data_IF_517816636651
#
_entry.id   IF_517816636651
#
_cell.length_a   1.000
_cell.length_b   1.000
_cell.length_c   1.000
_cell.angle_alpha   90.00
_cell.angle_beta   90.00
_cell.angle_gamma   90.00
#
_symmetry.space_group_name_H-M   'P 1'
#
loop_
_entity.id
_entity.type
_entity.pdbx_description
1 polymer ?
#
# COMPACT_ATOMS: atom_id res chain seq x y z
N UNK A 1 -41.66 23.54 -30.21
CA UNK A 1 -40.86 22.33 -30.07
C UNK A 1 -39.01 22.46 -30.31
N UNK A 2 -38.79 23.28 -31.32
CA UNK A 2 -37.05 23.14 -31.22
C UNK A 2 -36.49 23.58 -30.13
N UNK A 3 -36.88 24.76 -28.99
CA UNK A 3 -35.82 25.02 -27.89
C UNK A 3 -35.79 24.09 -27.37
N UNK A 4 -36.26 23.12 -26.99
CA UNK A 4 -35.89 22.51 -25.79
C UNK A 4 -35.55 20.92 -26.70
N UNK A 5 -35.80 20.52 -27.66
CA UNK A 5 -34.99 19.56 -28.75
C UNK A 5 -33.50 20.12 -28.72
N UNK A 6 -33.16 21.20 -28.87
CA UNK A 6 -31.91 22.12 -29.43
C UNK A 6 -31.33 21.93 -27.21
N UNK A 7 -31.90 22.51 -26.71
CA UNK A 7 -31.38 22.15 -25.24
C UNK A 7 -30.76 20.64 -24.90
N UNK A 8 -31.74 19.64 -25.24
CA UNK A 8 -31.71 18.17 -25.07
C UNK A 8 -30.69 17.53 -25.40
N UNK A 9 -30.11 18.28 -27.40
CA UNK A 9 -28.85 17.76 -28.20
C UNK A 9 -28.05 18.68 -27.59
N UNK A 10 -27.66 19.82 -27.10
CA UNK A 10 -26.40 20.37 -26.38
C UNK A 10 -25.94 19.42 -25.02
N UNK A 11 -27.41 19.64 -23.82
CA UNK A 11 -27.31 18.54 -23.05
C UNK A 11 -26.41 17.21 -23.01
N UNK A 12 -26.95 16.53 -24.28
CA UNK A 12 -26.30 15.36 -24.67
C UNK A 12 -25.22 15.10 -25.03
N UNK A 13 -24.98 16.16 -25.85
CA UNK A 13 -23.31 16.66 -26.36
C UNK A 13 -22.06 17.22 -25.32
N UNK A 14 -23.01 17.89 -24.61
CA UNK A 14 -21.80 18.16 -23.05
C UNK A 14 -21.79 16.71 -21.97
N UNK A 15 -22.18 16.49 -22.02
CA UNK A 15 -22.50 14.54 -21.59
C UNK A 15 -21.69 13.51 -22.29
N UNK A 16 -21.80 13.55 -23.57
CA UNK A 16 -20.90 12.99 -24.26
C UNK A 16 -19.59 13.33 -24.49
N UNK A 17 -19.24 14.40 -24.30
CA UNK A 17 -18.23 15.33 -24.28
C UNK A 17 -17.22 15.07 -22.81
N UNK A 18 -18.21 15.30 -22.00
CA UNK A 18 -16.69 15.10 -20.46
C UNK A 18 -17.26 13.92 -20.21
N UNK A 19 -18.05 12.89 -20.51
CA UNK A 19 -17.96 11.26 -20.49
C UNK A 19 -16.82 11.04 -21.41
N UNK A 20 -16.15 11.53 -22.44
CA UNK A 20 -15.14 10.87 -23.70
C UNK A 20 -13.81 11.52 -23.47
N UNK A 21 -13.13 10.17 -23.06
CA UNK A 21 -12.13 10.17 -22.82
C UNK A 21 -11.40 9.61 -24.02
N UNK A 22 -10.22 9.56 -24.67
CA UNK A 22 -9.43 8.72 -25.84
C UNK A 22 -8.73 7.83 -24.97
N UNK A 23 -9.13 6.28 -25.07
CA UNK A 23 -8.52 5.17 -24.75
C UNK A 23 -7.70 4.96 -25.91
N UNK A 24 -6.37 4.82 -24.95
CA UNK A 24 -5.18 3.53 -26.08
C UNK A 24 -5.89 2.79 -26.70
N UNK A 25 -5.75 2.40 -27.98
CA UNK A 25 -5.78 1.50 -28.89
C UNK A 25 -5.79 -0.09 -28.74
N UNK A 26 -4.73 -0.19 -27.58
CA UNK A 26 -4.94 -1.26 -26.94
C UNK A 26 -5.74 -1.97 -26.27
N UNK A 27 -6.93 -1.40 -25.90
CA UNK A 27 -7.67 -2.01 -25.43
C UNK A 27 -8.95 -2.68 -25.96
N UNK A 28 -8.69 -3.93 -26.07
CA UNK A 28 -10.24 -4.54 -26.71
C UNK A 28 -11.63 -4.18 -26.94
N UNK A 29 -12.06 -3.54 -25.83
CA UNK A 29 -12.86 -2.47 -25.55
C UNK A 29 -13.55 -1.12 -25.27
N UNK A 30 -12.46 -0.30 -26.10
CA UNK A 30 -12.28 0.97 -25.05
C UNK A 30 -13.37 1.73 -24.84
N UNK A 31 -14.96 1.15 -25.40
CA UNK A 31 -15.75 2.06 -25.24
C UNK A 31 -16.09 1.42 -23.54
N UNK A 32 -16.07 0.59 -23.26
CA UNK A 32 -16.15 0.13 -21.54
C UNK A 32 -15.96 0.67 -20.62
N UNK A 33 -14.38 0.65 -20.95
CA UNK A 33 -13.22 1.72 -20.24
C UNK A 33 -13.73 3.24 -19.71
N UNK A 34 -14.23 3.78 -20.60
CA UNK A 34 -14.45 5.07 -21.46
C UNK A 34 -15.71 4.98 -20.50
N UNK A 35 -16.80 4.67 -20.44
CA UNK A 35 -17.62 4.57 -19.85
C UNK A 35 -17.77 4.38 -17.89
N UNK A 36 -16.94 3.33 -17.79
CA UNK A 36 -16.30 3.42 -16.31
C UNK A 36 -15.94 4.50 -15.77
N UNK A 37 -14.85 4.86 -16.59
CA UNK A 37 -14.04 6.09 -16.19
C UNK A 37 -14.82 7.39 -16.30
N UNK A 38 -15.70 7.79 -17.03
CA UNK A 38 -17.10 8.63 -16.40
C UNK A 38 -17.86 8.31 -15.49
N UNK A 39 -18.42 7.10 -15.29
CA UNK A 39 -19.23 6.65 -14.11
C UNK A 39 -17.93 6.77 -12.94
N UNK A 40 -16.92 6.75 -12.73
CA UNK A 40 -16.08 6.82 -11.65
C UNK A 40 -15.97 8.04 -11.51
N UNK A 41 -14.80 9.15 -12.38
CA UNK A 41 -15.38 10.39 -12.65
C UNK A 41 -16.66 10.75 -11.80
N UNK A 42 -17.74 10.35 -12.21
CA UNK A 42 -18.81 11.36 -11.55
C UNK A 42 -19.22 11.04 -10.41
N UNK A 43 -18.91 9.71 -9.89
CA UNK A 43 -19.24 9.09 -8.73
C UNK A 43 -17.95 9.44 -7.80
N UNK A 44 -16.60 10.39 -8.06
CA UNK A 44 -15.37 10.90 -6.99
C UNK A 44 -16.08 12.19 -6.94
N UNK A 45 -16.89 13.10 -8.14
CA UNK A 45 -17.65 14.18 -7.58
C UNK A 45 -18.62 14.54 -6.94
N UNK A 46 -19.44 13.54 -7.07
CA UNK A 46 -20.53 13.40 -6.13
C UNK A 46 -19.94 13.51 -4.77
N UNK A 47 -19.00 12.24 -4.25
CA UNK A 47 -18.72 12.32 -3.06
C UNK A 47 -17.71 13.47 -2.86
N UNK A 48 -17.17 14.26 -3.19
CA UNK A 48 -16.51 15.74 -2.91
C UNK A 48 -17.46 16.65 -3.12
N UNK A 49 -18.97 16.58 -3.52
CA UNK A 49 -19.93 17.66 -3.20
C UNK A 49 -20.64 17.03 -2.26
N UNK A 50 -20.28 16.40 -1.75
CA UNK A 50 -20.70 15.76 -0.16
C UNK A 50 -20.03 15.90 0.87
N UNK A 51 -18.69 16.00 1.19
CA UNK A 51 -17.93 16.13 1.89
C UNK A 51 -17.31 17.49 1.90
N UNK A 52 -17.85 18.46 0.74
CA UNK A 52 -17.65 19.65 0.75
C UNK A 52 -18.87 20.51 1.47
N UNK A 53 -19.99 20.01 1.45
CA UNK A 53 -21.22 20.13 1.91
C UNK A 53 -21.28 19.97 3.42
N UNK A 54 -20.53 19.29 3.65
CA UNK A 54 -20.48 18.31 5.39
C UNK A 54 -21.50 17.32 5.57
N UNK A 55 -21.92 17.34 4.61
CA UNK A 55 -22.83 15.75 4.93
C UNK A 55 -22.12 14.31 5.08
N UNK A 56 -20.77 13.88 4.90
CA UNK A 56 -20.66 13.15 4.84
C UNK A 56 -19.01 12.93 4.80
N UNK A 57 -18.12 12.31 5.55
CA UNK A 57 -16.32 12.81 5.80
C UNK A 57 -16.34 11.54 3.42
N UNK A 58 -15.18 12.22 3.01
CA UNK A 58 -15.22 11.48 1.88
C UNK A 58 -14.56 10.50 2.14
N UNK A 59 -13.76 9.87 2.73
CA UNK A 59 -13.73 8.35 2.81
C UNK A 59 -14.44 7.65 3.30
N UNK A 60 -15.73 7.80 4.45
CA UNK A 60 -16.92 6.98 4.54
C UNK A 60 -17.40 6.84 3.84
N UNK A 61 -17.36 8.13 2.99
CA UNK A 61 -18.43 8.05 1.61
C UNK A 61 -17.97 7.11 0.65
N UNK A 62 -17.10 6.93 0.69
CA UNK A 62 -15.86 5.82 -0.26
C UNK A 62 -16.09 4.36 0.32
N UNK A 63 -15.61 4.53 1.52
CA UNK A 63 -16.28 3.19 2.18
C UNK A 63 -17.36 2.47 2.17
N UNK A 64 -18.41 3.21 1.61
CA UNK A 64 -19.71 2.88 1.70
C UNK A 64 -20.05 1.64 0.11
N UNK A 65 -19.56 2.09 -0.51
CA UNK A 65 -19.13 1.67 -2.10
C UNK A 65 -18.33 -0.01 -1.58
N UNK A 66 -17.46 -0.13 -0.96
CA UNK A 66 -16.53 -1.07 -0.43
C UNK A 66 -17.55 -2.04 0.37
N UNK A 67 -18.33 -1.86 1.27
CA UNK A 67 -19.27 -2.43 2.12
C UNK A 67 -19.77 -3.21 1.46
N UNK A 68 -20.88 -2.81 0.38
CA UNK A 68 -21.45 -3.77 -0.21
C UNK A 68 -21.25 -4.87 -1.14
N UNK A 69 -19.98 -4.96 -1.14
CA UNK A 69 -19.52 -6.46 -1.48
C UNK A 69 -18.78 -7.10 -0.49
N UNK A 70 -19.26 -7.49 0.60
CA UNK A 70 -19.44 -7.68 1.92
C UNK A 70 -19.21 -9.61 1.63
N UNK A 71 -18.69 -10.14 1.73
CA UNK A 71 -19.36 -11.49 1.81
C UNK A 71 -18.96 -12.66 3.16
N UNK A 72 -19.82 -13.21 3.70
CA UNK A 72 -19.83 -13.60 5.30
C UNK A 72 -18.91 -15.24 4.65
N UNK A 73 -17.83 -15.85 5.75
CA UNK A 73 -16.74 -16.77 5.75
C UNK A 73 -17.48 -17.90 5.35
N UNK A 74 -18.14 -18.53 4.08
CA UNK A 74 -18.54 -19.38 4.08
C UNK A 74 -17.46 -20.42 3.39
N UNK A 75 -17.35 -21.61 3.66
CA UNK A 75 -16.55 -22.74 3.55
C UNK A 75 -17.31 -23.65 2.25
N UNK A 76 -16.51 -23.75 1.35
CA UNK A 76 -16.86 -24.55 0.39
C UNK A 76 -16.10 -26.36 -0.13
N UNK A 77 -16.48 -26.67 -0.95
CA UNK A 77 -15.98 -28.16 -1.13
C UNK A 77 -14.37 -28.81 -1.50
N UNK A 78 -13.85 -26.79 -1.29
CA UNK A 78 -12.04 -26.68 -1.83
C UNK A 78 -11.45 -26.23 -0.75
N UNK A 79 -12.03 -25.32 0.22
CA UNK A 79 -11.81 -24.35 0.96
C UNK A 79 -12.21 -23.82 2.03
N UNK A 80 -11.74 -24.76 3.26
CA UNK A 80 -12.49 -24.41 4.58
C UNK A 80 -12.24 -22.68 4.75
N UNK A 81 -13.00 -21.73 5.31
CA UNK A 81 -13.00 -20.52 5.34
C UNK A 81 -13.39 -20.03 7.09
N UNK A 82 -12.90 -19.13 7.53
CA UNK A 82 -13.00 -18.72 8.85
C UNK A 82 -12.63 -17.44 9.79
N UNK A 83 -13.49 -16.75 9.92
CA UNK A 83 -13.00 -15.63 10.69
C UNK A 83 -13.01 -15.96 12.25
N UNK A 84 -11.12 -15.21 12.64
CA UNK A 84 -10.59 -15.51 14.19
C UNK A 84 -10.05 -14.44 14.26
N UNK A 85 -9.47 -14.13 15.40
CA UNK A 85 -8.63 -12.88 15.40
C UNK A 85 -6.70 -13.19 15.85
N UNK A 86 -5.81 -13.18 15.71
CA UNK A 86 -4.60 -13.12 15.75
C UNK A 86 -4.14 -11.69 15.99
N UNK A 87 -3.31 -12.06 17.50
CA UNK A 87 -3.15 -10.30 18.27
C UNK A 87 -3.79 -9.30 18.28
N UNK A 88 -5.54 -9.26 18.14
CA UNK A 88 -6.45 -8.95 18.33
C UNK A 88 -6.80 -8.02 17.22
N UNK A 89 -6.37 -8.30 16.23
CA UNK A 89 -6.39 -8.05 14.90
C UNK A 89 -7.48 -9.59 14.33
N UNK A 90 -8.18 -8.74 13.34
CA UNK A 90 -9.58 -9.76 12.90
C UNK A 90 -8.36 -10.51 12.01
N UNK A 91 -8.67 -11.45 11.21
CA UNK A 91 -8.27 -12.37 10.06
C UNK A 91 -9.13 -12.88 9.50
N UNK A 92 -9.43 -13.49 8.12
CA UNK A 92 -10.17 -14.44 7.59
C UNK A 92 -9.26 -15.26 7.27
N UNK A 93 -9.39 -16.74 7.20
CA UNK A 93 -8.23 -17.80 7.18
C UNK A 93 -9.01 -18.54 6.40
N UNK A 94 -8.18 -19.14 5.25
CA UNK A 94 -8.15 -19.83 3.88
C UNK A 94 -7.70 -21.15 4.08
N UNK A 95 -8.45 -22.34 4.35
CA UNK A 95 -7.62 -23.31 4.67
C UNK A 95 -8.09 -24.71 3.99
N UNK A 96 -7.53 -24.94 2.99
CA UNK A 96 -7.37 -25.87 1.18
C UNK A 96 -7.93 -27.46 1.88
N UNK A 97 -9.53 -28.19 1.75
CA UNK A 97 -9.45 -29.09 1.93
C UNK A 97 -8.88 -30.09 1.16
N UNK A 98 -7.43 -30.54 0.12
CA UNK A 98 -6.93 -31.29 -0.26
C UNK A 98 -5.58 -31.71 0.56
N UNK A 99 -6.05 -32.51 0.72
CA UNK A 99 -5.23 -33.49 0.94
C UNK A 99 -3.50 -32.91 1.25
N UNK A 100 -2.54 -32.62 2.01
CA UNK A 100 -1.12 -32.17 1.99
C UNK A 100 -0.45 -33.72 1.64
N UNK A 101 0.71 -33.51 1.12
CA UNK A 101 1.79 -34.55 0.61
C UNK A 101 2.92 -33.99 1.69
N UNK A 102 2.42 -33.02 2.65
CA UNK A 102 3.20 -32.47 3.80
C UNK A 102 2.98 -31.62 4.29
N UNK A 103 3.82 -30.98 4.79
CA UNK A 103 3.58 -29.59 5.47
C UNK A 103 3.13 -28.59 3.83
N UNK A 104 2.23 -28.26 4.62
CA UNK A 104 1.34 -26.93 3.72
C UNK A 104 2.26 -25.68 3.87
N UNK A 105 1.95 -24.67 2.59
CA UNK A 105 2.60 -23.56 2.11
C UNK A 105 2.01 -22.42 2.78
N UNK A 106 2.18 -21.49 3.18
CA UNK A 106 0.90 -19.86 3.59
C UNK A 106 1.17 -18.88 2.79
N UNK A 107 0.59 -18.06 2.80
CA UNK A 107 0.33 -16.93 2.34
C UNK A 107 -0.50 -15.51 3.16
N UNK A 108 0.32 -14.74 4.19
CA UNK A 108 -0.11 -13.39 4.94
C UNK A 108 -0.31 -12.35 3.41
N UNK A 109 -1.59 -12.34 3.73
CA UNK A 109 -2.23 -11.28 2.30
C UNK A 109 -2.68 -9.96 3.18
N UNK A 110 -2.18 -8.87 2.45
CA UNK A 110 -2.61 -7.32 3.03
C UNK A 110 -3.45 -7.16 1.78
N UNK A 111 -4.63 -6.29 1.98
CA UNK A 111 -5.66 -5.87 1.31
C UNK A 111 -5.09 -4.87 0.53
N UNK A 112 -5.33 -4.00 -0.57
CA UNK A 112 -5.23 -2.61 -0.87
C UNK A 112 -6.34 -1.95 -0.20
N UNK A 113 -6.76 -0.71 -0.96
CA UNK A 113 -7.81 0.52 -1.07
C UNK A 113 -7.06 1.75 -0.14
N UNK A 114 -5.70 1.90 -0.62
CA UNK A 114 -5.36 3.08 -0.03
C UNK A 114 -5.27 3.50 1.62
N UNK A 115 -5.45 2.24 2.30
CA UNK A 115 -4.64 1.96 3.79
C UNK A 115 -6.28 2.64 4.55
N UNK A 116 -7.43 3.14 3.74
CA UNK A 116 -8.25 3.84 4.09
C UNK A 116 -10.14 2.72 3.68
N UNK A 117 -9.48 2.20 2.86
CA UNK A 117 -10.63 1.34 2.27
C UNK A 117 -10.54 -0.62 1.99
N UNK A 118 -11.62 -1.05 1.84
CA UNK A 118 -11.41 -2.49 2.33
C UNK A 118 -11.48 -3.23 3.14
N UNK A 119 -11.09 -4.59 2.85
CA UNK A 119 -11.28 -5.47 4.18
C UNK A 119 -11.36 -6.81 3.90
N UNK A 120 -10.88 -7.46 4.63
CA UNK A 120 -10.56 -9.23 3.93
C UNK A 120 -11.49 -9.78 3.71
N UNK A 121 -12.80 -9.91 4.38
CA UNK A 121 -13.87 -10.48 3.65
C UNK A 121 -14.61 -9.41 2.54
N UNK A 122 -14.01 -8.99 1.85
CA UNK A 122 -14.16 -8.34 0.38
C UNK A 122 -14.63 -9.03 -0.47
N UNK A 123 -15.65 -8.84 -1.64
CA UNK A 123 -15.67 -10.39 -2.52
C UNK A 123 -14.50 -10.27 -3.58
N UNK A 124 -14.03 -9.50 -4.34
CA UNK A 124 -12.99 -9.50 -4.67
C UNK A 124 -11.54 -10.25 -4.06
N UNK A 125 -11.25 -9.75 -3.18
CA UNK A 125 -10.09 -10.57 -2.10
C UNK A 125 -10.55 -11.97 -1.51
N UNK A 126 -12.42 -12.24 -0.86
CA UNK A 126 -12.27 -13.75 -0.82
C UNK A 126 -12.07 -14.69 -2.16
N UNK A 127 -12.52 -13.67 -3.12
CA UNK A 127 -12.38 -14.88 -4.73
C UNK A 127 -10.72 -15.37 -4.46
N UNK A 128 -9.94 -13.97 -4.23
CA UNK A 128 -8.30 -14.24 -4.76
C UNK A 128 -7.68 -14.90 -3.42
N UNK A 129 -8.00 -14.64 -2.18
CA UNK A 129 -7.54 -15.82 -1.55
C UNK A 129 -8.34 -17.52 -1.38
N UNK A 130 -9.29 -17.54 -1.81
CA UNK A 130 -9.94 -19.04 -2.22
C UNK A 130 -9.06 -19.67 -3.34
N UNK A 131 -8.90 -18.25 -4.61
CA UNK A 131 -7.73 -19.51 -5.79
C UNK A 131 -6.81 -19.40 -5.06
N UNK A 132 -6.21 -18.38 -4.46
CA UNK A 132 -4.51 -18.70 -4.03
C UNK A 132 -4.58 -20.05 -2.85
N UNK A 133 -5.52 -20.58 -2.25
CA UNK A 133 -5.17 -21.26 -1.57
C UNK A 133 -5.42 -22.88 -2.16
N UNK A 134 -6.12 -22.75 -3.14
CA UNK A 134 -6.79 -23.90 -4.23
C UNK A 134 -5.43 -24.79 -4.99
N UNK A 135 -4.64 -23.04 -5.72
CA UNK A 135 -4.20 -23.38 -6.73
C UNK A 135 -2.56 -23.68 -6.15
N UNK A 136 -2.57 -23.30 -4.81
CA UNK A 136 -1.46 -23.36 -4.46
C UNK A 136 -1.20 -24.46 -2.83
N UNK A 137 -2.16 -25.15 -2.51
CA UNK A 137 -2.75 -25.81 -1.57
C UNK A 137 -2.37 -25.21 -0.41
N UNK A 138 -2.45 -23.73 -0.07
CA UNK A 138 -1.85 -23.40 0.86
C UNK A 138 -3.23 -22.25 1.53
N UNK A 139 -2.31 -22.22 3.15
CA UNK A 139 -2.95 -21.66 3.97
C UNK A 139 -3.18 -20.34 3.76
N UNK A 140 -4.05 -19.73 3.52
CA UNK A 140 -4.01 -18.07 3.38
C UNK A 140 -4.56 -17.26 4.75
N UNK A 141 -4.05 -16.07 5.02
CA UNK A 141 -4.11 -15.06 6.08
C UNK A 141 -4.18 -14.10 5.67
N UNK A 142 -5.97 -13.39 5.50
CA UNK A 142 -5.90 -12.39 4.95
C UNK A 142 -6.24 -11.48 6.05
N UNK A 143 -5.79 -10.41 6.05
CA UNK A 143 -5.74 -9.71 7.59
C UNK A 143 -6.87 -8.10 7.21
N UNK A 144 -7.09 -8.26 8.32
CA UNK A 144 -8.31 -7.42 8.54
C UNK A 144 -7.53 -5.87 9.17
N UNK A 145 -6.75 -5.29 8.85
CA UNK A 145 -6.22 -4.13 9.57
C UNK A 145 -7.45 -3.04 9.56
N UNK A 146 -7.04 -1.77 10.63
CA UNK A 146 -7.92 -0.82 10.75
C UNK A 146 -7.13 0.36 9.60
N UNK A 147 -8.65 0.36 9.27
CA UNK A 147 -8.35 1.86 8.28
C UNK A 147 -8.12 3.42 8.66
N UNK A 148 -7.15 4.36 8.02
CA UNK A 148 -7.61 5.47 7.86
C UNK A 148 -8.95 6.27 7.27
N UNK A 149 -9.47 7.61 7.74
CA UNK A 149 -8.69 8.39 9.06
C UNK A 149 -9.06 8.01 10.37
N UNK A 150 -9.47 7.03 10.76
CA UNK A 150 -10.06 6.74 11.79
C UNK A 150 -8.61 6.50 12.90
N UNK A 151 -7.99 5.14 12.22
CA UNK A 151 -6.76 4.75 12.97
C UNK A 151 -5.57 5.27 11.77
N UNK A 152 -4.81 6.06 11.96
CA UNK A 152 -4.07 6.82 10.76
C UNK A 152 -2.35 6.08 11.03
N UNK A 153 -1.52 6.32 10.67
CA UNK A 153 -0.40 6.03 10.21
C UNK A 153 0.25 6.46 11.58
N UNK A 154 1.08 4.80 12.68
CA UNK A 154 1.48 3.57 11.96
C UNK A 154 0.20 2.45 12.28
N UNK A 155 -0.55 2.49 12.67
CA UNK A 155 -1.62 1.68 13.21
C UNK A 155 -1.70 0.52 12.35
N UNK A 156 -2.05 0.85 10.45
CA UNK A 156 -2.15 -0.32 9.89
C UNK A 156 -0.75 -1.19 9.78
N UNK A 157 -0.09 -0.59 9.89
CA UNK A 157 1.50 -1.22 9.98
C UNK A 157 1.84 -2.21 11.22
N UNK A 158 1.56 -1.62 12.42
CA UNK A 158 1.38 -2.49 13.52
C UNK A 158 0.52 -3.34 13.88
N UNK A 159 -0.73 -3.64 13.25
CA UNK A 159 -1.25 -4.40 13.07
C UNK A 159 -0.85 -5.72 12.06
N UNK A 160 -0.71 -5.55 10.62
CA UNK A 160 -0.09 -6.34 9.96
C UNK A 160 0.94 -6.81 10.54
N UNK A 161 1.78 -5.99 11.14
CA UNK A 161 3.14 -7.13 11.86
C UNK A 161 3.13 -8.02 13.00
N UNK A 162 2.46 -7.53 13.61
CA UNK A 162 1.57 -8.69 14.85
C UNK A 162 0.90 -9.64 14.20
N UNK A 163 0.61 -9.35 13.43
CA UNK A 163 -0.71 -11.44 12.90
C UNK A 163 0.54 -11.40 12.38
N UNK A 164 1.21 -11.02 11.50
CA UNK A 164 2.18 -11.97 10.42
C UNK A 164 3.36 -12.34 11.68
N UNK A 165 3.56 -11.67 12.61
CA UNK A 165 4.71 -12.51 13.58
C UNK A 165 4.34 -13.61 14.85
N UNK A 166 2.69 -13.57 15.04
CA UNK A 166 2.43 -14.35 15.70
C UNK A 166 1.85 -15.47 14.39
N UNK A 167 1.88 -15.34 13.86
CA UNK A 167 1.45 -16.32 12.56
C UNK A 167 2.66 -17.35 12.39
N UNK A 168 3.72 -16.51 12.23
CA UNK A 168 5.06 -16.99 11.90
C UNK A 168 5.72 -18.15 13.44
N UNK A 169 5.31 -17.95 14.45
CA UNK A 169 4.86 -18.74 15.48
C UNK A 169 5.01 -19.98 15.56
N UNK A 170 6.10 -21.17 15.90
CA UNK A 170 6.49 -22.02 15.48
C UNK A 170 4.67 -22.80 15.58
N UNK A 171 4.60 -22.76 16.86
CA UNK A 171 3.41 -23.43 17.60
C UNK A 171 2.07 -22.85 16.87
N UNK A 172 1.81 -21.81 15.95
CA UNK A 172 0.52 -21.57 15.18
C UNK A 172 0.89 -22.11 13.69
N UNK A 173 1.95 -22.19 13.26
CA UNK A 173 2.51 -22.71 12.31
C UNK A 173 2.38 -24.37 12.60
N UNK A 174 2.26 -25.17 13.26
CA UNK A 174 2.08 -26.66 13.47
C UNK A 174 0.63 -26.74 13.87
N UNK A 175 -0.04 -25.92 14.39
CA UNK A 175 -1.53 -25.86 14.57
C UNK A 175 -2.22 -25.70 12.69
N UNK A 176 -2.10 -25.14 12.10
CA UNK A 176 -2.43 -24.89 11.00
C UNK A 176 -0.94 -26.02 9.72
N UNK A 177 -0.72 -26.93 10.04
CA UNK A 177 0.20 -27.71 9.05
C UNK A 177 1.11 -27.00 8.49
N UNK A 178 1.31 -25.74 8.48
CA UNK A 178 2.38 -24.59 7.64
C UNK A 178 3.86 -25.17 7.89
N UNK A 179 4.62 -25.56 6.25
CA UNK A 179 5.74 -25.11 6.76
C UNK A 179 6.48 -23.94 6.86
N UNK A 180 7.38 -23.75 8.12
CA UNK A 180 8.07 -22.80 8.47
C UNK A 180 9.25 -22.07 7.29
N UNK A 181 9.58 -22.80 6.33
CA UNK A 181 10.47 -22.77 4.90
C UNK A 181 9.36 -22.86 3.64
N UNK A 182 8.13 -21.80 3.73
CA UNK A 182 7.37 -21.85 2.55
C UNK A 182 6.41 -20.53 2.89
N UNK A 183 6.36 -19.80 3.68
CA UNK A 183 5.72 -18.60 4.56
C UNK A 183 5.70 -17.61 3.53
N UNK A 184 5.17 -17.45 2.45
CA UNK A 184 5.15 -16.09 2.01
C UNK A 184 4.29 -14.99 2.03
N UNK A 185 4.51 -13.31 2.35
CA UNK A 185 3.68 -12.28 2.78
C UNK A 185 3.68 -11.45 1.36
N UNK A 186 2.24 -11.35 0.80
CA UNK A 186 1.43 -10.92 -0.40
C UNK A 186 0.77 -9.56 0.18
N UNK A 187 0.73 -8.68 -0.70
CA UNK A 187 -0.60 -7.64 -1.04
C UNK A 187 -0.84 -6.66 -2.33
N UNK A 188 -1.71 -6.08 -2.46
CA UNK A 188 -1.80 -5.08 -3.49
C UNK A 188 -1.98 -3.39 -3.11
N UNK A 189 -1.25 -2.86 -3.40
CA UNK A 189 -1.11 -1.40 -3.48
C UNK A 189 -1.24 -1.04 -2.49
N UNK A 190 -1.97 -0.51 -1.43
CA UNK A 190 -1.59 -0.19 -0.37
C UNK A 190 -1.03 -1.36 0.80
N UNK A 191 -1.79 -2.23 0.52
CA UNK A 191 -1.81 -3.89 0.81
C UNK A 191 0.30 -4.67 0.12
N UNK A 192 0.34 -3.61 -0.69
CA UNK A 192 1.71 -4.48 -1.24
C UNK A 192 2.73 -3.31 -0.46
N UNK A 193 2.46 -2.03 -0.28
CA UNK A 193 2.98 -1.25 0.62
C UNK A 193 3.32 -1.85 2.32
N UNK A 194 2.21 -2.20 2.63
CA UNK A 194 2.60 -3.07 4.03
C UNK A 194 2.90 -3.92 3.83
N UNK A 195 3.24 -5.29 2.68
CA UNK A 195 4.05 -6.37 2.64
C UNK A 195 5.65 -6.51 2.57
N UNK A 196 5.80 -4.90 1.95
CA UNK A 196 7.56 -4.71 1.67
C UNK A 196 7.83 -4.27 2.76
N UNK A 197 7.21 -3.61 3.69
CA UNK A 197 7.13 -2.78 5.10
C UNK A 197 7.42 -4.03 6.12
N UNK A 198 6.45 -4.98 6.49
CA UNK A 198 6.48 -5.91 6.99
C UNK A 198 7.85 -7.08 7.33
N UNK A 199 8.03 -7.39 5.87
CA UNK A 199 9.24 -8.28 5.25
C UNK A 199 10.82 -7.35 5.73
N UNK A 200 11.11 -6.28 5.84
CA UNK A 200 12.05 -5.39 6.47
C UNK A 200 12.09 -5.70 7.61
N UNK A 201 10.24 -5.10 7.97
CA UNK A 201 11.01 -5.25 10.06
C UNK A 201 10.93 -6.62 10.21
N UNK A 202 10.71 -7.64 9.78
CA UNK A 202 10.57 -8.72 10.72
C UNK A 202 11.98 -9.45 10.33
N UNK A 203 12.98 -8.73 9.18
CA UNK A 203 14.12 -9.06 8.92
C UNK A 203 15.38 -8.48 10.13
N UNK A 204 14.87 -7.75 10.89
CA UNK A 204 15.53 -6.79 11.85
C UNK A 204 15.08 -7.21 13.11
N UNK A 205 14.02 -7.62 13.25
CA UNK A 205 13.64 -8.39 14.78
C UNK A 205 14.13 -9.69 15.20
N UNK A 206 14.97 -9.61 16.09
CA UNK A 206 15.50 -10.94 16.77
C UNK A 206 14.32 -12.03 16.97
N UNK A 207 13.69 -11.57 17.78
CA UNK A 207 12.69 -12.12 18.15
C UNK A 207 11.66 -12.96 17.22
N UNK A 208 11.87 -12.87 16.29
CA UNK A 208 11.43 -13.29 14.73
C UNK A 208 12.42 -14.74 14.37
N UNK A 209 12.15 -15.65 14.77
CA UNK A 209 13.00 -17.56 14.38
C UNK A 209 12.51 -16.92 12.90
N UNK A 210 11.27 -17.77 12.78
CA UNK A 210 10.67 -18.48 11.22
C UNK A 210 10.77 -16.79 10.15
N UNK A 211 11.30 -17.21 9.01
CA UNK A 211 11.76 -16.09 8.34
C UNK A 211 10.75 -16.00 6.89
N UNK A 212 10.42 -15.54 6.08
CA UNK A 212 9.70 -14.88 4.91
C UNK A 212 10.77 -15.72 4.02
N UNK A 213 10.07 -16.04 3.34
CA UNK A 213 10.77 -16.82 1.96
C UNK A 213 10.03 -16.00 0.39
N UNK A 214 9.07 -15.79 0.26
CA UNK A 214 8.58 -14.93 -0.65
C UNK A 214 7.83 -13.42 -0.25
N UNK A 215 8.40 -12.34 -1.21
CA UNK A 215 6.97 -11.46 -0.64
C UNK A 215 6.16 -11.07 -2.34
N UNK A 216 5.50 -11.18 -2.45
CA UNK A 216 4.68 -10.80 -4.08
C UNK A 216 3.70 -9.22 -3.50
N UNK A 217 4.54 -8.50 -4.44
CA UNK A 217 4.11 -6.90 -4.34
C UNK A 217 3.52 -6.93 -5.56
N UNK A 218 1.80 -6.70 -5.63
CA UNK A 218 1.14 -5.97 -6.45
C UNK A 218 0.46 -5.22 -6.53
N UNK A 219 1.34 -3.89 -7.93
CA UNK A 219 1.43 -2.75 -8.34
C UNK A 219 1.63 -2.21 -6.88
N UNK A 220 2.60 -1.41 -5.61
CA UNK A 220 2.63 -1.59 -4.51
C UNK A 220 2.64 -0.29 -4.27
N UNK A 221 2.26 0.36 -3.42
CA UNK A 221 2.54 2.07 -3.25
C UNK A 221 4.38 2.28 -2.23
N UNK A 222 5.06 1.96 -3.06
CA UNK A 222 6.55 2.46 -2.39
C UNK A 222 6.62 3.31 -1.64
N UNK A 223 6.55 4.34 -1.92
CA UNK A 223 7.47 6.11 -1.94
C UNK A 223 6.09 7.24 -2.01
N UNK A 224 6.58 8.02 -0.87
CA UNK A 224 5.43 9.70 -0.94
C UNK A 224 5.83 10.55 -1.05
N UNK A 225 7.68 10.59 -1.74
CA UNK A 225 8.30 11.58 -1.61
C UNK A 225 8.21 12.38 -3.17
N UNK A 226 7.97 11.47 -4.18
CA UNK A 226 7.94 12.43 -5.35
C UNK A 226 6.66 11.77 -5.86
N UNK A 227 5.40 12.68 -5.71
CA UNK A 227 4.08 12.74 -6.28
C UNK A 227 4.30 12.87 -7.62
N UNK A 228 5.03 13.40 -8.49
CA UNK A 228 5.19 13.91 -9.89
C UNK A 228 5.97 13.10 -11.04
N UNK A 229 6.23 11.89 -10.48
CA UNK A 229 6.50 11.40 -11.26
C UNK A 229 6.05 10.99 -12.99
N UNK A 230 6.80 10.35 -14.00
CA UNK A 230 6.03 10.07 -15.57
C UNK A 230 5.02 9.71 -15.41
N UNK A 231 4.73 8.70 -14.29
CA UNK A 231 3.48 7.77 -14.36
C UNK A 231 2.20 8.61 -13.62
N UNK A 232 2.80 9.44 -12.75
CA UNK A 232 1.81 10.51 -11.92
C UNK A 232 1.53 11.42 -13.13
N UNK A 233 1.76 12.14 -13.91
CA UNK A 233 1.49 12.72 -14.77
C UNK A 233 1.16 12.50 -15.79
N UNK A 234 1.21 11.11 -16.46
CA UNK A 234 0.58 10.38 -17.45
C UNK A 234 -0.81 9.93 -17.31
N UNK A 235 -0.68 9.25 -16.01
CA UNK A 235 -1.87 8.48 -15.33
C UNK A 235 -2.67 9.46 -14.67
N UNK A 236 -2.29 11.21 -14.43
CA UNK A 236 -3.34 12.21 -13.79
C UNK A 236 -4.74 12.05 -13.47
N UNK A 237 -5.48 11.91 -14.61
CA UNK A 237 -6.77 11.60 -14.81
C UNK A 237 -7.33 10.10 -15.38
N UNK A 238 -6.44 9.56 -15.44
CA UNK A 238 -7.19 7.31 -15.42
C UNK A 238 -8.01 7.63 -14.56
N UNK A 239 -8.38 6.43 -14.99
CA UNK A 239 -9.71 6.19 -14.65
C UNK A 239 -9.49 5.19 -13.06
N UNK A 240 -10.42 5.05 -12.00
CA UNK A 240 -9.95 4.33 -11.00
C UNK A 240 -9.37 4.79 -9.74
N UNK A 241 -7.96 5.37 -10.34
CA UNK A 241 -6.65 5.62 -9.35
C UNK A 241 -6.41 7.19 -9.90
N UNK A 242 -6.70 8.08 -10.46
CA UNK A 242 -6.29 9.15 -10.70
C UNK A 242 -5.59 9.89 -9.41
N UNK A 243 -4.43 10.68 -9.67
CA UNK A 243 -3.42 11.21 -8.83
C UNK A 243 -4.28 12.01 -7.71
N UNK A 244 -5.38 12.81 -7.80
CA UNK A 244 -5.86 13.27 -6.95
C UNK A 244 -6.22 12.68 -5.69
N UNK A 245 -6.39 11.36 -6.06
CA UNK A 245 -7.00 10.17 -5.27
C UNK A 245 -6.38 9.80 -4.40
N UNK A 246 -5.23 9.18 -5.14
CA UNK A 246 -3.47 8.92 -4.60
C UNK A 246 -3.10 9.96 -3.60
N UNK A 247 -3.06 11.06 -3.69
CA UNK A 247 -2.63 12.27 -2.87
C UNK A 247 -3.37 12.27 -1.57
N UNK A 248 -5.16 11.79 -1.94
CA UNK A 248 -5.79 11.49 -0.73
C UNK A 248 -5.52 11.24 0.26
N UNK A 249 -5.63 9.67 -0.30
CA UNK A 249 -5.24 8.62 0.54
C UNK A 249 -3.78 8.69 0.92
N UNK A 250 -2.98 9.09 0.70
CA UNK A 250 -1.56 9.45 1.21
C UNK A 250 -1.78 10.67 2.72
N UNK A 251 -2.45 11.57 2.20
CA UNK A 251 -2.75 12.42 3.22
C UNK A 251 -3.69 11.62 4.27
N UNK A 252 -4.92 11.03 4.24
CA UNK A 252 -5.36 10.57 5.20
C UNK A 252 -5.02 9.75 5.85
N UNK A 253 -3.71 8.93 5.00
CA UNK A 253 -2.86 7.57 6.05
C UNK A 253 -1.97 8.69 6.97
N UNK A 254 -1.53 9.75 6.92
CA UNK A 254 -1.11 10.50 8.23
C UNK A 254 -1.71 11.30 8.73
N UNK A 255 -2.88 12.40 8.08
CA UNK A 255 -3.61 13.30 8.81
C UNK A 255 -4.99 13.52 8.31
N UNK A 256 -6.24 14.07 8.18
CA UNK A 256 -7.03 14.39 7.43
C UNK A 256 -6.97 16.66 7.21
N UNK A 257 -5.61 17.11 7.74
CA UNK A 257 -4.99 18.39 7.69
C UNK A 257 -5.22 18.41 6.21
N UNK A 258 -5.99 19.73 5.29
CA UNK A 258 -5.40 20.10 3.73
C UNK A 258 -4.91 20.37 3.89
N UNK A 259 -3.58 21.01 4.76
CA UNK A 259 -2.65 21.64 3.88
C UNK A 259 -1.39 20.34 3.82
N UNK A 260 -1.47 19.31 4.26
CA UNK A 260 -0.58 18.71 3.74
C UNK A 260 -0.74 17.73 2.59
N UNK A 261 -2.33 17.68 2.00
CA UNK A 261 -2.97 17.12 1.27
C UNK A 261 -2.65 18.04 -0.12
N UNK A 262 -2.56 19.57 0.13
CA UNK A 262 -2.59 20.91 -0.67
C UNK A 262 -1.18 20.51 -0.83
N UNK A 263 0.04 20.51 -0.14
CA UNK A 263 1.67 20.27 -0.15
C UNK A 263 1.89 19.59 -1.13
N UNK A 264 1.30 17.99 -0.53
CA UNK A 264 1.39 16.64 -1.72
C UNK A 264 0.89 16.70 -3.32
N UNK A 265 -0.15 17.34 -2.87
CA UNK A 265 -0.98 17.42 -4.65
C UNK A 265 0.24 18.37 -5.46
N UNK A 266 0.87 19.42 -4.92
CA UNK A 266 1.88 20.45 -5.45
C UNK A 266 3.14 19.49 -5.45
N UNK A 267 3.54 18.99 -4.66
CA UNK A 267 5.01 17.96 -4.65
C UNK A 267 6.12 18.89 -4.00
N UNK A 268 5.21 19.59 -2.93
CA UNK A 268 5.92 20.55 -1.88
C UNK A 268 5.61 20.37 -0.14
N UNK A 269 5.92 18.81 -0.27
CA UNK A 269 5.26 18.17 1.26
C UNK A 269 6.62 17.58 1.97
N UNK A 270 7.87 17.53 1.13
CA UNK A 270 9.45 17.27 1.60
C UNK A 270 10.52 18.23 2.16
N UNK A 271 10.68 18.77 2.99
CA UNK A 271 11.17 19.89 3.25
C UNK A 271 12.75 19.65 3.30
N UNK A 272 13.50 20.78 2.61
CA UNK A 272 14.82 20.91 2.24
C UNK A 272 16.05 20.03 3.24
N UNK A 273 15.37 20.25 4.45
CA UNK A 273 16.42 18.84 5.27
C UNK A 273 16.44 17.68 4.76
N UNK A 274 15.24 17.09 4.50
CA UNK A 274 15.08 15.79 4.30
C UNK A 274 15.48 15.69 2.71
N UNK A 275 15.78 16.31 1.89
CA UNK A 275 15.90 16.67 0.63
C UNK A 275 17.49 15.15 -0.14
N UNK A 276 17.69 14.95 1.01
CA UNK A 276 18.69 13.89 0.80
C UNK A 276 18.22 12.35 0.52
N UNK A 277 16.58 12.42 0.93
CA UNK A 277 15.97 11.53 0.64
C UNK A 277 15.46 11.15 -0.87
N UNK A 278 15.48 12.22 -1.52
CA UNK A 278 15.17 12.22 -2.94
C UNK A 278 16.30 11.74 -3.78
N UNK A 279 16.86 11.09 -3.34
CA UNK A 279 17.86 10.53 -4.12
C UNK A 279 17.81 8.77 -4.39
N UNK A 280 16.58 7.85 -3.32
CA UNK A 280 16.02 7.01 -3.15
C UNK A 280 14.47 7.16 -4.34
N UNK A 281 14.01 8.54 -4.77
CA UNK A 281 12.98 8.78 -5.85
C UNK A 281 13.73 9.43 -7.34
N UNK A 282 14.97 9.27 -7.05
CA UNK A 282 15.50 9.64 -8.52
C UNK A 282 15.09 8.82 -9.81
N UNK A 283 14.10 9.54 -10.31
CA UNK A 283 13.37 8.48 -11.79
C UNK A 283 14.44 8.56 -12.69
N UNK A 284 15.41 9.44 -12.76
CA UNK A 284 16.28 10.01 -13.74
C UNK A 284 17.65 9.17 -13.99
N UNK A 285 17.72 8.17 -12.55
CA UNK A 285 18.92 7.39 -12.59
C UNK A 285 18.12 5.99 -12.72
N UNK A 286 17.11 5.98 -12.23
CA UNK A 286 16.43 4.28 -11.48
C UNK A 286 15.26 3.78 -12.73
N UNK A 287 14.81 4.84 -13.71
CA UNK A 287 14.03 4.38 -14.69
C UNK A 287 14.62 4.24 -16.34
N UNK A 288 14.78 3.33 -16.65
CA UNK A 288 15.33 3.06 -18.29
C UNK A 288 15.14 4.26 -19.38
N UNK A 289 15.93 4.77 -20.13
CA UNK A 289 15.40 5.67 -21.08
C UNK A 289 13.97 6.01 -21.99
N UNK A 290 13.71 4.55 -22.24
CA UNK A 290 12.64 3.97 -23.08
C UNK A 290 11.11 4.23 -21.89
N UNK A 291 11.60 3.97 -20.80
CA UNK A 291 10.30 4.42 -19.89
C UNK A 291 10.06 5.80 -19.53
N UNK A 292 11.14 7.02 -19.40
CA UNK A 292 11.01 8.31 -19.62
C UNK A 292 10.15 9.24 -20.21
N UNK A 293 10.35 8.37 -21.47
CA UNK A 293 9.13 9.38 -22.88
C UNK A 293 9.06 10.57 -22.92
N UNK A 294 10.39 11.60 -22.72
CA UNK A 294 10.52 12.99 -22.89
C UNK A 294 10.11 13.70 -22.05
N UNK A 295 9.31 12.86 -20.88
CA UNK A 295 9.69 13.69 -19.38
C UNK A 295 11.11 14.79 -18.77
N UNK A 296 11.08 15.69 -18.16
CA UNK A 296 12.73 16.16 -17.73
C UNK A 296 12.39 15.94 -16.70
N UNK A 297 13.05 15.49 -15.71
CA UNK A 297 13.35 15.45 -14.24
C UNK A 297 13.92 16.89 -13.56
N UNK A 298 12.82 17.52 -12.88
CA UNK A 298 13.00 18.75 -12.72
C UNK A 298 12.90 18.44 -10.84
N UNK A 299 13.35 17.08 -10.22
CA UNK A 299 13.13 17.03 -8.30
C UNK A 299 12.50 17.60 -8.11
N UNK A 300 12.24 16.65 -7.09
CA UNK A 300 10.95 17.33 -5.83
C UNK A 300 11.02 18.72 -5.88
N UNK A 301 9.66 19.74 -4.86
CA UNK A 301 9.75 20.55 -4.84
C UNK A 301 10.11 20.74 -3.13
N UNK A 302 11.17 21.50 -2.45
CA UNK A 302 11.30 21.68 -0.96
C UNK A 302 10.29 22.17 -0.87
N UNK A 303 9.39 21.71 0.44
CA UNK A 303 8.79 22.05 1.14
C UNK A 303 8.71 23.10 2.01
N UNK A 304 7.41 23.35 3.23
CA UNK A 304 8.12 24.03 4.64
C UNK A 304 8.32 22.79 5.61
N UNK A 305 9.19 23.09 6.52
CA UNK A 305 9.70 22.55 7.57
C UNK A 305 8.62 22.19 8.47
N UNK A 306 7.45 22.71 8.62
CA UNK A 306 6.28 23.07 9.46
C UNK A 306 5.66 21.68 9.14
N UNK A 307 4.94 20.83 8.24
CA UNK A 307 4.45 19.75 7.67
C UNK A 307 5.21 18.63 8.08
N UNK A 308 6.83 18.59 8.06
CA UNK A 308 7.11 17.18 8.22
C UNK A 308 7.41 17.22 9.88
N UNK A 309 7.48 19.02 10.52
CA UNK A 309 7.65 18.76 12.13
C UNK A 309 6.35 17.85 12.76
N UNK A 310 5.26 18.11 12.48
CA UNK A 310 3.41 17.96 12.35
C UNK A 310 3.53 16.31 12.01
N UNK A 311 3.60 16.13 10.97
CA UNK A 311 3.40 14.87 10.45
C UNK A 311 4.45 14.20 10.10
N UNK A 312 5.46 13.82 10.55
CA UNK A 312 6.61 13.61 10.35
C UNK A 312 7.08 12.14 9.58
N UNK A 313 5.56 11.26 9.39
CA UNK A 313 5.05 9.70 9.31
C UNK A 313 5.16 9.80 7.72
N UNK A 314 4.72 10.61 6.90
CA UNK A 314 5.49 11.13 5.31
C UNK A 314 6.76 10.36 5.12
N UNK A 315 7.63 10.92 5.89
CA UNK A 315 9.29 11.12 5.53
C UNK A 315 9.18 9.49 6.18
N UNK A 316 8.80 9.04 6.50
CA UNK A 316 9.42 7.27 7.21
C UNK A 316 9.27 6.25 6.24
N UNK A 317 9.33 6.68 4.74
CA UNK A 317 9.34 5.73 3.78
C UNK A 317 10.45 4.36 3.18
N UNK A 318 11.44 4.44 4.33
CA UNK A 318 12.10 2.79 4.51
C UNK A 318 12.00 2.32 6.32
N UNK A 319 11.57 3.02 6.82
CA UNK A 319 11.64 2.62 8.20
C UNK A 319 10.05 2.75 9.04
N UNK A 320 9.39 1.47 9.05
CA UNK A 320 8.32 1.36 10.35
C UNK A 320 9.00 1.70 11.16
N UNK A 321 8.53 2.53 12.34
CA UNK A 321 9.52 2.78 13.35
C UNK A 321 9.95 2.13 14.26
N UNK A 322 11.48 1.89 14.71
CA UNK A 322 11.79 1.37 15.65
C UNK A 322 11.42 2.69 16.58
N UNK A 323 9.86 2.85 17.32
CA UNK A 323 9.75 3.59 18.71
C UNK A 323 10.14 2.99 19.56
N UNK A 324 11.41 3.22 19.79
CA UNK A 324 11.64 2.99 21.83
C UNK A 324 11.45 4.87 21.99
N UNK A 325 10.68 5.05 23.10
CA UNK A 325 10.51 5.93 23.71
C UNK A 325 11.88 6.79 24.08
N UNK A 326 12.45 8.18 23.63
CA UNK A 326 13.37 8.53 24.12
C UNK A 326 12.81 9.29 25.25
N UNK A 327 13.12 8.75 26.79
CA UNK A 327 12.44 9.60 28.08
C UNK A 327 12.46 10.96 27.85
N UNK A 328 11.22 12.27 27.92
CA UNK A 328 11.13 13.45 28.24
C UNK A 328 12.23 13.93 29.22
N UNK A 329 12.67 14.63 28.78
CA UNK A 329 13.59 15.37 30.00
C UNK A 329 12.86 16.54 30.73
N UNK A 330 12.08 16.81 31.36
CA UNK A 330 11.20 17.71 32.08
C UNK A 330 12.49 18.59 32.73
N UNK A 331 13.20 19.28 33.37
CA UNK A 331 14.24 20.34 33.50
C UNK A 331 14.03 19.94 35.36
N UNK A 332 14.56 19.11 35.95
CA UNK A 332 14.88 19.57 37.47
C UNK A 332 16.03 19.26 37.87
N UNK A 333 16.80 20.30 38.52
CA UNK A 333 17.61 20.50 39.46
C UNK A 333 19.21 19.85 39.75
N UNK A 334 20.70 20.25 39.41
CA UNK A 334 21.37 20.38 39.63
C UNK A 334 21.18 19.07 40.68
N UNK A 335 22.99 18.13 41.17
CA UNK A 335 23.25 17.54 41.93
C UNK A 335 24.75 16.94 40.85
N UNK A 336 25.85 16.99 41.54
CA UNK A 336 27.31 16.47 40.83
C UNK A 336 26.86 14.87 41.38
N UNK A 337 27.87 14.26 40.07
CA UNK A 337 29.31 13.81 40.60
C UNK A 337 29.64 12.45 39.51
N UNK A 338 30.83 12.37 39.00
CA UNK A 338 31.74 11.10 39.03
C UNK A 338 32.34 11.40 37.16
N UNK A 339 32.96 11.42 37.39
CA UNK A 339 33.91 11.26 35.87
C UNK A 339 34.83 9.75 35.28
N UNK A 340 34.92 9.87 34.46
CA UNK A 340 36.07 8.42 33.65
C UNK A 340 34.91 7.21 33.00
N UNK A 341 35.16 7.32 31.54
CA UNK A 341 35.08 6.17 30.75
C UNK A 341 34.60 6.56 29.21
N UNK A 342 35.69 6.63 28.70
CA UNK A 342 35.90 7.30 27.18
C UNK A 342 35.32 6.05 26.30
N UNK A 343 34.28 6.66 25.81
CA UNK A 343 34.42 5.17 24.20
C UNK A 343 34.66 5.66 22.70
N UNK A 344 35.24 6.14 22.55
CA UNK A 344 36.05 6.43 20.88
C UNK A 344 35.13 5.74 20.42
N UNK A 345 34.47 6.47 18.95
CA UNK A 345 33.98 6.11 17.66
C UNK A 345 34.57 6.43 16.67
N UNK A 346 35.70 5.10 16.38
CA UNK A 346 36.50 4.94 15.27
C UNK A 346 35.55 4.42 14.25
N UNK A 347 35.82 5.26 13.04
CA UNK A 347 35.00 5.06 11.59
C UNK A 347 35.47 2.76 11.35
N UNK A 348 34.22 2.59 11.10
CA UNK A 348 34.11 1.36 10.23
C UNK A 348 33.22 1.25 9.39
N UNK A 349 33.61 1.27 7.93
CA UNK A 349 33.13 1.24 6.72
C UNK A 349 32.72 -0.08 6.38
N UNK A 350 31.83 -0.16 5.30
CA UNK A 350 30.65 -0.83 5.11
C UNK A 350 31.55 -1.49 4.18
N UNK A 351 31.85 -2.74 3.76
CA UNK A 351 32.56 -3.84 2.25
C UNK A 351 31.53 -3.94 1.52
N UNK A 352 31.68 -3.40 0.26
CA UNK A 352 30.87 -3.64 -0.50
C UNK A 352 30.74 -5.02 -0.98
N UNK A 353 29.60 -5.46 -1.40
CA UNK A 353 29.56 -6.46 -1.58
C UNK A 353 29.29 -7.12 -3.27
N UNK A 354 29.83 -8.00 -3.55
CA UNK A 354 30.56 -8.37 -4.78
C UNK A 354 29.58 -8.96 -5.59
N UNK A 355 29.08 -8.45 -6.90
CA UNK A 355 27.89 -8.49 -7.94
C UNK A 355 28.06 -9.80 -8.59
N UNK A 356 27.12 -10.70 -8.27
CA UNK A 356 27.15 -11.67 -9.17
C UNK A 356 26.07 -11.73 -10.76
N UNK A 357 27.40 -11.51 -11.73
CA UNK A 357 26.50 -11.70 -12.97
C UNK A 357 25.85 -13.04 -13.62
N UNK A 358 24.29 -12.88 -13.47
CA UNK A 358 23.92 -13.91 -14.05
C UNK A 358 23.75 -14.23 -15.58
N UNK A 359 24.54 -15.23 -16.29
CA UNK A 359 24.74 -15.24 -17.32
C UNK A 359 23.83 -16.12 -17.83
N UNK A 360 22.70 -16.06 -18.95
CA UNK A 360 21.90 -16.53 -19.16
C UNK A 360 22.23 -18.00 -19.86
N UNK A 361 21.89 -18.84 -19.56
CA UNK A 361 21.89 -20.93 -19.82
C UNK A 361 21.29 -20.79 -21.17
N UNK A 362 21.86 -21.77 -22.13
CA UNK A 362 21.79 -21.97 -23.40
C UNK A 362 20.53 -23.27 -23.44
N UNK A 363 19.27 -23.40 -24.15
CA UNK A 363 18.56 -24.46 -24.09
C UNK A 363 19.10 -25.60 -24.69
N UNK A 364 18.98 -26.78 -24.30
CA UNK A 364 19.18 -27.98 -24.79
C UNK A 364 18.13 -28.47 -25.33
N UNK A 365 18.45 -29.08 -26.44
CA UNK A 365 17.49 -29.46 -27.61
C UNK A 365 17.44 -31.07 -27.59
N UNK A 366 16.29 -31.87 -27.02
CA UNK A 366 15.84 -32.90 -27.27
C UNK A 366 16.22 -34.42 -26.57
N UNK A 367 15.56 -35.05 -26.35
CA UNK A 367 14.65 -35.86 -28.08
C UNK A 367 13.11 -36.03 -28.39
#
# INVERSE_FOLDING_TARGET
MGTRLLCLCLAAALLAYSAYTPMPPDFDQPWRVMLLSAASRAGLRVVEVADWLGLMHFMDAMMLMTVSNYVEPTSDENVTVMDTEFSNVSVRLYLPRRAPEGLRRAVVFFHGGGWCLGQAGMKPYDHLARWTSTVLNAVVVSVNYRLAPKYRFPVQFEDVYSVTKFFLQSRVLSQYGVDPARVCVAGDSAGGNLAAAVAQQLLEDPEVETKLKAQALIYPALQTLDLDLPSYRDNAEKPILPKSLMVRFWSEYFTSDPALREAMASNRHVPPESGHLFQLVNWSSLLPEEMRRGHVYTGPRAGSPELARRFPGFLDVPRGCAACPTPSSSPASTTSCGTTGSCTWGACGLPACPSRTITPGTPSTGP
#
